data_IF_938594263869
#
_entry.id   IF_938594263869
#
_cell.length_a   1.000
_cell.length_b   1.000
_cell.length_c   1.000
_cell.angle_alpha   90.00
_cell.angle_beta   90.00
_cell.angle_gamma   90.00
#
_symmetry.space_group_name_H-M   'P 1'
#
loop_
_entity.id
_entity.type
_entity.pdbx_description
1 polymer ?
#
# COMPACT_ATOMS: atom_id res chain seq x y z
N UNK A 1 6.37 -32.15 15.85
CA UNK A 1 6.94 -32.12 14.41
C UNK A 1 7.45 -30.69 14.32
N UNK A 2 8.51 -30.36 13.95
CA UNK A 2 9.42 -28.92 13.53
C UNK A 2 8.31 -28.16 12.45
N UNK A 3 8.22 -26.48 13.33
CA UNK A 3 7.39 -26.03 12.38
C UNK A 3 7.69 -25.65 10.70
N UNK A 4 7.36 -25.90 9.82
CA UNK A 4 8.10 -25.31 8.04
C UNK A 4 7.68 -23.79 8.17
N UNK A 5 8.53 -23.41 7.66
CA UNK A 5 8.70 -21.65 7.45
C UNK A 5 8.97 -21.93 5.36
N UNK A 6 7.94 -21.12 4.77
CA UNK A 6 8.37 -20.54 3.49
C UNK A 6 9.02 -19.09 3.65
N UNK A 7 10.18 -19.04 3.24
CA UNK A 7 11.39 -17.55 2.99
C UNK A 7 11.32 -17.18 1.56
N UNK A 8 10.18 -16.28 1.14
CA UNK A 8 10.46 -15.70 -0.22
C UNK A 8 11.02 -14.29 -0.06
N UNK A 9 11.83 -14.20 -1.10
CA UNK A 9 12.77 -12.70 -0.81
C UNK A 9 12.72 -12.31 -2.30
N UNK A 10 13.23 -11.24 -2.60
CA UNK A 10 13.15 -10.81 -4.08
C UNK A 10 14.92 -10.29 -3.33
N UNK A 11 15.84 -10.56 -4.35
CA UNK A 11 17.08 -10.45 -4.35
C UNK A 11 17.63 -8.66 -4.60
N UNK A 12 16.64 -8.51 -5.61
CA UNK A 12 17.07 -7.31 -6.44
C UNK A 12 16.38 -5.74 -5.15
N UNK A 13 15.41 -5.76 -4.35
CA UNK A 13 14.70 -4.95 -3.41
C UNK A 13 15.99 -4.21 -2.61
N UNK A 14 15.60 -2.94 -3.31
CA UNK A 14 16.39 -1.70 -2.26
C UNK A 14 17.96 -1.89 -2.70
N UNK A 15 18.79 -2.09 -2.16
CA UNK A 15 20.16 -1.82 -2.42
C UNK A 15 21.00 -3.27 -2.31
N UNK A 16 19.57 -4.52 -2.65
CA UNK A 16 20.35 -5.91 -2.87
C UNK A 16 20.48 -6.20 -1.39
N UNK A 17 20.50 -5.40 -0.01
CA UNK A 17 21.20 -5.71 0.83
C UNK A 17 20.73 -7.20 1.65
N UNK A 18 19.70 -7.62 1.12
CA UNK A 18 19.41 -9.16 1.49
C UNK A 18 20.28 -10.03 1.24
N UNK A 19 21.35 -10.31 0.44
CA UNK A 19 22.62 -10.88 0.21
C UNK A 19 23.89 -11.02 1.43
N UNK A 20 23.61 -9.83 1.87
CA UNK A 20 24.78 -9.73 3.13
C UNK A 20 23.92 -10.49 4.25
N UNK A 21 22.92 -10.09 4.37
CA UNK A 21 22.13 -10.69 6.07
C UNK A 21 21.40 -12.13 5.62
N UNK A 22 21.31 -12.74 4.44
CA UNK A 22 20.60 -13.73 4.40
C UNK A 22 21.66 -14.67 5.24
N UNK A 23 22.61 -15.04 5.42
CA UNK A 23 23.30 -16.09 6.41
C UNK A 23 22.35 -16.04 7.98
N UNK A 24 22.62 -14.98 8.49
CA UNK A 24 22.03 -14.45 9.63
C UNK A 24 20.50 -14.43 9.42
N UNK A 25 20.17 -14.28 9.00
CA UNK A 25 18.45 -14.32 8.72
C UNK A 25 17.65 -16.00 9.18
N UNK A 26 18.32 -16.54 8.02
CA UNK A 26 18.22 -17.97 8.23
C UNK A 26 18.68 -18.70 9.61
N UNK A 27 19.90 -18.13 9.96
CA UNK A 27 20.38 -18.86 11.54
C UNK A 27 19.17 -18.37 12.33
N UNK A 28 18.58 -16.72 12.36
CA UNK A 28 17.05 -16.79 13.49
C UNK A 28 16.20 -17.69 13.53
N UNK A 29 15.79 -17.72 11.93
CA UNK A 29 14.93 -19.02 11.95
C UNK A 29 15.07 -20.05 12.47
N UNK A 30 16.36 -20.64 12.21
CA UNK A 30 16.15 -21.94 12.02
C UNK A 30 16.46 -22.03 13.75
N UNK A 31 16.71 -21.29 14.46
CA UNK A 31 16.93 -21.63 16.08
C UNK A 31 16.04 -20.92 16.49
N UNK A 32 14.72 -20.24 16.13
CA UNK A 32 13.23 -20.45 16.54
C UNK A 32 12.59 -21.50 15.90
N UNK A 33 13.77 -22.93 15.03
CA UNK A 33 12.82 -24.04 15.30
C UNK A 33 12.35 -24.45 13.78
N UNK A 34 11.66 -23.65 12.75
CA UNK A 34 11.60 -23.87 11.63
C UNK A 34 12.39 -24.70 11.13
N UNK A 35 11.80 -25.15 10.16
CA UNK A 35 12.58 -26.15 8.64
C UNK A 35 12.43 -25.09 7.73
N UNK A 36 13.53 -24.75 6.95
CA UNK A 36 13.34 -23.93 6.26
C UNK A 36 12.78 -23.96 4.63
N UNK A 37 12.59 -23.20 3.93
CA UNK A 37 12.65 -23.12 2.65
C UNK A 37 12.71 -22.12 1.88
N UNK A 38 13.63 -22.14 1.32
CA UNK A 38 14.31 -20.69 1.08
C UNK A 38 13.80 -20.20 -0.64
N UNK A 39 13.00 -19.29 -1.15
CA UNK A 39 13.32 -19.07 -2.78
C UNK A 39 13.22 -17.34 -2.42
N UNK A 40 13.94 -17.50 -3.69
CA UNK A 40 14.47 -16.00 -4.49
C UNK A 40 13.17 -16.41 -5.87
N UNK A 41 12.63 -14.67 -5.52
CA UNK A 41 11.85 -14.78 -7.00
C UNK A 41 12.75 -13.92 -7.99
N UNK A 42 12.39 -14.12 -9.05
CA UNK A 42 13.08 -14.06 -10.50
C UNK A 42 12.65 -12.86 -11.58
N UNK A 43 11.17 -12.63 -11.44
CA UNK A 43 10.60 -12.04 -11.97
C UNK A 43 9.20 -11.49 -11.33
N UNK A 44 8.91 -10.18 -11.75
CA UNK A 44 7.46 -9.83 -11.29
C UNK A 44 6.28 -10.77 -11.45
N UNK A 45 5.21 -11.17 -10.41
CA UNK A 45 4.32 -12.33 -9.89
C UNK A 45 4.79 -13.73 -9.61
N UNK A 46 6.11 -13.12 -8.96
CA UNK A 46 6.91 -15.00 -8.82
C UNK A 46 6.45 -15.50 -7.77
N UNK A 47 6.55 -14.36 -6.81
CA UNK A 47 6.10 -14.48 -5.29
C UNK A 47 4.09 -14.92 -4.97
N UNK A 48 3.62 -14.46 -6.05
CA UNK A 48 2.18 -14.95 -5.80
C UNK A 48 2.11 -16.61 -6.35
N UNK A 49 3.00 -16.80 -7.57
CA UNK A 49 2.61 -18.37 -7.50
C UNK A 49 3.22 -18.95 -7.17
N UNK A 50 3.87 -18.82 -6.65
CA UNK A 50 4.87 -19.55 -5.43
C UNK A 50 4.12 -19.50 -4.17
N UNK A 51 3.59 -18.59 -3.77
CA UNK A 51 2.56 -18.71 -2.53
C UNK A 51 1.57 -19.09 -2.51
N UNK A 52 0.59 -18.97 -3.47
CA UNK A 52 -0.72 -19.31 -4.03
C UNK A 52 -0.55 -21.24 -4.32
N UNK A 53 0.58 -21.33 -4.95
CA UNK A 53 0.79 -22.91 -4.50
C UNK A 53 1.11 -23.55 -3.74
N UNK A 54 1.90 -23.63 -2.42
CA UNK A 54 2.87 -23.60 -1.49
C UNK A 54 2.13 -23.18 -0.21
N UNK A 55 1.42 -21.82 0.26
CA UNK A 55 1.40 -21.74 1.76
C UNK A 55 0.90 -22.69 2.18
N UNK A 56 0.15 -23.22 1.96
CA UNK A 56 -0.85 -24.14 2.79
C UNK A 56 0.14 -25.79 3.05
N UNK A 57 1.44 -25.16 2.77
CA UNK A 57 2.14 -26.54 3.24
C UNK A 57 2.91 -26.27 4.58
N UNK A 58 2.72 -24.96 4.82
CA UNK A 58 3.78 -24.09 5.75
C UNK A 58 3.21 -23.62 6.99
N UNK A 59 3.91 -23.30 8.08
CA UNK A 59 2.99 -22.72 9.60
C UNK A 59 3.35 -21.40 9.54
N UNK A 60 4.25 -20.64 8.25
CA UNK A 60 4.26 -19.37 8.19
C UNK A 60 5.08 -18.93 7.05
N UNK A 61 4.85 -18.03 6.40
CA UNK A 61 5.55 -17.56 5.48
C UNK A 61 6.21 -16.66 5.37
N UNK A 62 7.73 -16.21 5.16
CA UNK A 62 8.24 -15.09 5.65
C UNK A 62 8.40 -14.13 4.37
N UNK A 63 8.40 -12.88 3.98
CA UNK A 63 8.73 -12.10 2.77
C UNK A 63 9.56 -10.98 3.30
N UNK A 64 10.98 -10.92 2.21
CA UNK A 64 11.93 -10.27 2.25
C UNK A 64 11.68 -9.63 0.69
N UNK A 65 11.50 -7.87 1.02
CA UNK A 65 11.07 -7.25 0.15
C UNK A 65 10.86 -5.68 -0.02
N UNK A 66 10.99 -5.36 -0.74
CA UNK A 66 9.83 -3.76 -0.79
C UNK A 66 8.06 -4.07 -0.62
N UNK A 67 7.24 -2.93 -0.42
CA UNK A 67 6.03 -3.53 -0.45
C UNK A 67 5.05 -3.61 -1.34
N UNK A 68 5.75 -3.45 -3.13
CA UNK A 68 5.27 -4.81 -4.31
C UNK A 68 5.92 -5.88 -3.96
N UNK A 69 6.69 -6.22 -2.93
CA UNK A 69 7.12 -7.72 -3.18
C UNK A 69 6.22 -8.29 -1.39
N UNK A 70 5.72 -7.39 -1.04
CA UNK A 70 4.58 -7.77 0.19
C UNK A 70 3.57 -8.32 -0.77
N UNK A 71 3.27 -7.15 -1.64
CA UNK A 71 1.86 -7.28 -2.34
C UNK A 71 1.58 -8.72 -2.83
N UNK A 72 2.95 -8.94 -3.82
CA UNK A 72 2.60 -10.14 -4.41
C UNK A 72 2.74 -11.19 -3.32
N UNK A 73 3.02 -11.33 -2.23
CA UNK A 73 2.89 -12.73 -0.88
C UNK A 73 1.61 -12.23 -0.85
N UNK A 74 1.07 -11.20 -0.19
CA UNK A 74 -0.57 -11.08 0.06
C UNK A 74 -1.55 -11.34 -0.94
N UNK A 75 -1.04 -11.35 -2.30
CA UNK A 75 -2.28 -11.90 -3.07
C UNK A 75 -2.34 -13.12 -3.80
N UNK A 76 -0.72 -13.83 -3.46
CA UNK A 76 -0.39 -15.28 -3.48
C UNK A 76 -1.29 -16.00 -2.10
N UNK A 77 -1.62 -15.38 -0.93
CA UNK A 77 -1.85 -15.90 0.23
C UNK A 77 -3.33 -16.05 0.06
N UNK A 78 -4.05 -14.75 -0.26
CA UNK A 78 -5.15 -14.99 -0.89
C UNK A 78 -5.95 -15.52 -1.66
N UNK A 79 -5.10 -15.95 -2.89
CA UNK A 79 -5.73 -16.83 -4.04
C UNK A 79 -5.25 -18.06 -3.46
N UNK A 80 -4.47 -18.60 -2.81
CA UNK A 80 -4.04 -19.65 -2.01
C UNK A 80 -5.74 -20.52 -1.29
N UNK A 81 -6.39 -19.70 -0.85
CA UNK A 81 -7.28 -19.69 0.41
C UNK A 81 -7.39 -20.52 1.68
N UNK A 82 -6.20 -20.00 1.85
CA UNK A 82 -5.78 -20.05 3.47
C UNK A 82 -4.93 -18.61 4.37
N UNK A 83 -5.23 -18.77 5.33
CA UNK A 83 -4.57 -17.86 5.88
C UNK A 83 -3.15 -18.92 7.35
N UNK A 84 -2.25 -18.63 6.53
CA UNK A 84 -0.64 -18.68 7.21
C UNK A 84 -0.18 -17.06 7.36
N UNK A 85 0.25 -17.18 8.61
CA UNK A 85 0.86 -15.80 9.17
C UNK A 85 1.87 -15.46 8.40
N UNK A 86 1.70 -14.19 7.75
CA UNK A 86 2.78 -13.33 6.95
C UNK A 86 3.86 -12.80 8.36
N UNK A 87 5.76 -13.25 8.38
CA UNK A 87 6.23 -12.38 8.56
C UNK A 87 6.95 -11.21 7.19
N UNK A 88 7.28 -10.26 7.58
CA UNK A 88 7.78 -9.76 7.09
C UNK A 88 9.02 -8.63 7.07
N UNK A 89 9.83 -8.94 6.41
CA UNK A 89 11.88 -8.54 6.64
C UNK A 89 11.55 -7.20 5.56
N UNK A 90 11.31 -5.54 5.97
CA UNK A 90 11.73 -4.73 4.70
C UNK A 90 13.19 -4.42 4.24
N UNK A 91 12.74 -4.42 3.09
CA UNK A 91 14.15 -4.31 2.29
C UNK A 91 14.20 -3.30 1.37
N UNK A 92 12.86 -3.10 0.60
CA UNK A 92 12.73 -1.70 -0.01
C UNK A 92 12.99 -0.24 0.41
N UNK A 93 12.50 0.34 -0.35
CA UNK A 93 13.18 1.93 -0.65
C UNK A 93 12.27 2.86 0.62
N UNK A 94 11.02 2.69 0.78
CA UNK A 94 9.98 3.08 1.61
C UNK A 94 9.76 2.04 2.59
N UNK A 95 8.80 0.83 2.46
CA UNK A 95 8.24 0.17 3.02
C UNK A 95 7.53 0.75 3.97
N UNK A 96 6.13 1.08 3.32
CA UNK A 96 5.36 1.73 3.93
C UNK A 96 4.19 1.06 4.92
N UNK A 97 4.15 -0.01 4.61
CA UNK A 97 3.28 -1.20 5.38
C UNK A 97 3.62 -1.44 6.61
N UNK A 98 5.43 -1.09 6.70
CA UNK A 98 6.25 -2.14 7.54
C UNK A 98 6.22 -0.94 8.43
N UNK A 99 6.55 0.44 7.97
CA UNK A 99 6.08 1.51 9.10
C UNK A 99 5.43 1.57 9.76
N UNK A 100 3.61 1.45 9.11
CA UNK A 100 2.68 1.55 9.77
C UNK A 100 2.60 0.40 10.79
N UNK A 101 2.83 -0.68 10.60
CA UNK A 101 3.30 -1.78 11.58
C UNK A 101 4.07 -1.92 12.36
N UNK A 102 4.94 -1.03 12.78
CA UNK A 102 6.29 -0.71 13.97
C UNK A 102 7.21 -1.79 13.14
N UNK A 103 7.31 -2.51 12.33
CA UNK A 103 8.29 -3.42 11.76
C UNK A 103 9.81 -2.77 11.28
N UNK A 104 10.87 -3.42 12.49
CA UNK A 104 12.10 -2.67 12.10
C UNK A 104 12.65 -2.85 10.98
N UNK A 105 13.40 -1.48 10.52
CA UNK A 105 13.68 -1.42 9.36
C UNK A 105 15.53 -1.97 9.36
N UNK A 106 15.68 -2.66 10.56
CA UNK A 106 16.87 -3.98 10.79
C UNK A 106 16.61 -4.93 10.38
N UNK A 107 17.27 -5.59 8.88
CA UNK A 107 17.27 -7.13 8.71
C UNK A 107 16.68 -7.95 9.55
N UNK A 108 17.47 -8.21 10.23
CA UNK A 108 17.80 -9.63 11.26
C UNK A 108 16.78 -9.49 12.60
N UNK A 109 16.65 -7.97 13.37
CA UNK A 109 15.68 -7.68 14.19
C UNK A 109 14.06 -7.87 13.34
N UNK A 110 13.82 -7.34 12.28
CA UNK A 110 12.47 -8.04 11.21
C UNK A 110 12.32 -9.27 11.40
N UNK A 111 13.58 -10.12 11.20
CA UNK A 111 13.08 -11.52 10.93
C UNK A 111 13.25 -11.97 12.16
N UNK A 112 13.35 -11.48 13.55
CA UNK A 112 12.93 -11.81 14.57
C UNK A 112 11.80 -11.61 15.24
N UNK A 113 11.17 -10.50 14.67
CA UNK A 113 9.84 -10.35 15.42
C UNK A 113 8.68 -11.08 13.89
N UNK A 114 9.70 -11.21 12.72
CA UNK A 114 8.55 -12.46 12.08
C UNK A 114 8.13 -13.63 11.98
N UNK A 115 9.54 -14.47 13.13
CA UNK A 115 9.01 -15.76 13.95
C UNK A 115 8.90 -15.50 15.07
N UNK A 116 9.11 -14.84 15.75
CA UNK A 116 8.72 -14.70 17.33
C UNK A 116 7.72 -13.41 17.68
N UNK A 117 7.20 -12.66 16.84
CA UNK A 117 5.93 -11.63 17.17
C UNK A 117 4.76 -12.46 17.65
N UNK A 118 3.84 -10.96 17.23
CA UNK A 118 2.71 -11.80 17.74
C UNK A 118 1.74 -11.41 16.88
N UNK A 119 1.02 -12.49 16.01
CA UNK A 119 0.18 -12.58 15.32
C UNK A 119 -0.82 -11.06 15.53
N UNK A 120 -0.56 -10.36 14.26
CA UNK A 120 -1.67 -9.22 13.85
C UNK A 120 -2.36 -9.47 12.93
N UNK A 121 -3.86 -9.32 13.06
CA UNK A 121 -4.90 -9.57 11.91
C UNK A 121 -4.84 -7.72 10.80
N UNK A 122 -4.69 -8.22 9.20
CA UNK A 122 -4.74 -6.86 8.73
C UNK A 122 -5.79 -6.89 7.90
N UNK A 123 -6.41 -5.95 7.75
CA UNK A 123 -7.67 -5.50 6.75
C UNK A 123 -6.33 -5.49 5.00
N UNK A 124 -7.43 -5.64 3.97
CA UNK A 124 -6.71 -5.56 2.47
C UNK A 124 -7.59 -4.92 2.01
N UNK A 125 -7.20 -4.47 0.92
CA UNK A 125 -8.46 -3.66 0.18
C UNK A 125 -8.63 -4.43 -1.27
N UNK A 126 -10.27 -4.73 -1.47
CA UNK A 126 -10.75 -5.46 -2.88
C UNK A 126 -10.67 -4.27 -3.79
N UNK A 127 -10.07 -4.63 -4.88
CA UNK A 127 -10.41 -3.56 -5.89
C UNK A 127 -10.74 -4.45 -7.37
N UNK A 128 -11.82 -4.48 -8.15
CA UNK A 128 -12.72 -5.33 -8.84
C UNK A 128 -11.91 -6.42 -9.24
N UNK A 129 -11.49 -6.89 -7.71
CA UNK A 129 -11.33 -8.50 -8.08
C UNK A 129 -9.65 -8.74 -8.01
N UNK A 130 -9.20 -7.10 -8.13
CA UNK A 130 -7.38 -7.34 -7.75
C UNK A 130 -7.48 -6.81 -6.45
N UNK A 131 -6.28 -7.02 -5.95
CA UNK A 131 -6.21 -6.30 -4.16
C UNK A 131 -5.04 -4.95 -3.97
N UNK A 132 -5.48 -4.49 -3.22
CA UNK A 132 -3.78 -3.92 -2.62
C UNK A 132 -3.87 -3.97 -0.96
N UNK A 133 -2.78 -3.80 -0.66
CA UNK A 133 -2.33 -3.94 0.90
C UNK A 133 -2.09 -2.27 1.59
N UNK A 134 -1.97 -1.92 1.30
CA UNK A 134 -1.98 -0.45 1.79
C UNK A 134 -2.54 0.81 1.06
N UNK A 135 -2.74 1.00 -0.17
CA UNK A 135 -3.06 1.86 -0.96
C UNK A 135 -3.59 1.63 -2.39
N UNK A 136 -5.07 2.65 -2.91
CA UNK A 136 -5.42 2.62 -4.14
C UNK A 136 -5.32 4.23 -4.50
N UNK A 137 -5.06 4.61 -5.33
CA UNK A 137 -5.10 6.21 -5.53
C UNK A 137 -4.65 6.34 -7.20
N UNK A 138 -5.50 7.57 -7.81
CA UNK A 138 -5.37 8.35 -8.79
C UNK A 138 -4.78 9.29 -8.88
N UNK A 139 -5.17 10.03 -10.13
CA UNK A 139 -4.71 11.27 -10.69
C UNK A 139 -3.20 11.57 -9.96
N UNK A 140 -3.18 13.09 -9.92
CA UNK A 140 -1.84 13.63 -9.03
C UNK A 140 -1.30 12.78 -8.39
N UNK A 141 0.15 12.24 -9.17
CA UNK A 141 1.34 11.70 -8.51
C UNK A 141 1.38 10.10 -9.01
N UNK A 142 0.17 9.36 -9.42
CA UNK A 142 0.07 7.93 -9.98
C UNK A 142 1.58 8.43 -10.79
N UNK A 143 1.48 8.59 -11.86
CA UNK A 143 2.11 8.87 -13.06
C UNK A 143 3.71 8.65 -12.62
N UNK A 144 3.96 9.71 -11.76
CA UNK A 144 5.29 9.59 -11.27
C UNK A 144 5.95 7.84 -10.79
N UNK A 145 5.12 7.45 -10.16
CA UNK A 145 5.29 5.94 -9.73
C UNK A 145 5.82 4.96 -10.52
N UNK A 146 5.43 5.29 -12.08
CA UNK A 146 5.61 4.06 -13.05
C UNK A 146 7.98 4.78 -12.87
N UNK A 147 8.01 5.82 -12.93
CA UNK A 147 9.50 5.98 -13.31
C UNK A 147 10.75 6.12 -12.32
N UNK A 148 10.34 6.27 -11.09
CA UNK A 148 11.55 6.38 -9.63
C UNK A 148 11.02 6.21 -7.96
N UNK A 149 11.47 5.28 -7.81
CA UNK A 149 11.56 5.33 -6.11
C UNK A 149 11.55 6.55 -5.48
N UNK A 150 12.76 7.12 -6.03
CA UNK A 150 13.41 8.30 -5.75
C UNK A 150 12.55 9.42 -5.35
N UNK A 151 11.83 9.71 -6.69
CA UNK A 151 11.31 10.82 -6.95
C UNK A 151 10.41 11.22 -6.17
N UNK A 152 9.50 10.10 -5.77
CA UNK A 152 8.41 10.32 -4.74
C UNK A 152 8.64 10.96 -3.00
N UNK A 153 9.92 10.51 -2.44
CA UNK A 153 10.58 11.25 -1.32
C UNK A 153 10.41 12.35 -1.51
N UNK A 154 10.76 13.25 -2.59
CA UNK A 154 10.27 14.57 -2.79
C UNK A 154 9.07 15.03 -3.00
N UNK A 155 7.71 14.22 -3.33
CA UNK A 155 6.83 15.02 -3.83
C UNK A 155 5.82 15.92 -3.07
N UNK A 156 5.60 15.29 -2.05
CA UNK A 156 5.03 15.93 -1.29
C UNK A 156 5.95 17.45 -0.42
N UNK A 157 7.18 17.33 -0.50
CA UNK A 157 7.79 18.55 -0.54
C UNK A 157 7.55 19.54 -2.03
N UNK A 158 7.72 18.55 -3.34
CA UNK A 158 7.74 19.18 -4.44
C UNK A 158 5.74 19.12 -4.71
N UNK A 159 4.75 18.70 -4.31
CA UNK A 159 3.48 18.62 -4.20
C UNK A 159 3.34 20.60 -4.47
N UNK A 160 4.07 21.28 -3.51
CA UNK A 160 3.83 22.61 -3.49
C UNK A 160 4.77 23.21 -4.49
N UNK A 161 5.80 22.61 -4.81
CA UNK A 161 7.01 22.60 -6.37
C UNK A 161 6.49 22.26 -7.57
N UNK A 162 5.24 21.54 -7.88
CA UNK A 162 4.35 21.08 -8.71
C UNK A 162 3.30 21.79 -9.35
N UNK A 163 2.88 21.80 -7.95
CA UNK A 163 1.44 22.91 -8.31
C UNK A 163 1.95 24.41 -8.39
N UNK A 164 3.38 24.76 -7.78
CA UNK A 164 3.80 25.98 -7.76
C UNK A 164 4.27 26.32 -9.18
N UNK A 165 4.69 24.74 -9.73
CA UNK A 165 4.93 25.37 -11.16
C UNK A 165 3.79 24.87 -12.41
N UNK A 166 2.80 24.66 -11.50
CA UNK A 166 1.70 24.56 -12.65
C UNK A 166 0.98 26.29 -12.62
N UNK A 167 2.16 27.11 -13.17
CA UNK A 167 1.43 28.36 -13.91
C UNK A 167 -0.03 28.12 -15.10
N UNK A 168 -0.50 27.33 -14.88
CA UNK A 168 -1.29 26.70 -15.67
C UNK A 168 -1.79 25.98 -14.89
N UNK A 169 -3.27 25.86 -14.25
CA UNK A 169 -4.24 25.44 -13.84
C UNK A 169 -4.78 23.94 -14.95
N UNK A 170 -5.31 24.93 -16.23
CA UNK A 170 -5.34 23.80 -17.24
C UNK A 170 -4.84 22.45 -17.81
N UNK A 171 -3.50 22.94 -17.12
CA UNK A 171 -2.45 21.51 -17.86
C UNK A 171 -2.78 20.28 -16.63
N UNK A 172 -3.99 20.44 -15.34
CA UNK A 172 -3.58 19.10 -14.61
C UNK A 172 -5.06 19.04 -15.21
N UNK A 173 -4.50 17.14 -15.12
CA UNK A 173 -5.70 16.56 -15.60
C UNK A 173 -6.71 15.75 -14.46
N UNK A 174 -7.99 16.22 -14.77
CA UNK A 174 -8.92 16.12 -13.50
C UNK A 174 -10.18 14.90 -14.40
N UNK A 175 -10.60 14.67 -13.58
CA UNK A 175 -12.17 13.64 -13.95
C UNK A 175 -12.85 13.75 -13.22
N UNK A 176 -13.91 14.19 -13.96
CA UNK A 176 -15.55 14.08 -13.15
C UNK A 176 -16.00 12.46 -13.05
N UNK A 177 -16.33 12.67 -11.63
CA UNK A 177 -16.89 11.36 -11.28
C UNK A 177 -17.75 11.54 -10.40
N UNK A 178 -18.40 9.90 -10.17
CA UNK A 178 -19.87 10.01 -9.12
C UNK A 178 -19.46 8.94 -7.68
N UNK A 179 -18.90 9.26 -6.63
CA UNK A 179 -18.35 8.23 -6.17
C UNK A 179 -19.14 8.20 -4.66
N UNK A 180 -20.19 6.98 -4.57
CA UNK A 180 -20.94 6.92 -3.54
C UNK A 180 -20.42 5.55 -2.59
N UNK A 181 -20.75 5.77 -1.28
CA UNK A 181 -19.97 5.55 0.11
C UNK A 181 -21.32 5.86 1.35
N UNK A 182 -21.30 4.77 2.47
CA UNK A 182 -22.16 4.68 3.54
C UNK A 182 -24.11 5.62 2.89
N UNK A 183 -24.01 4.69 2.05
CA UNK A 183 -25.42 6.00 1.65
C UNK A 183 -25.33 7.37 1.17
N UNK A 184 -24.51 7.92 1.27
CA UNK A 184 -23.88 9.81 0.66
C UNK A 184 -23.92 9.01 -0.42
N UNK A 185 -23.63 9.99 -1.81
CA UNK A 185 -23.14 10.56 -2.89
C UNK A 185 -22.55 12.06 -2.95
N UNK A 186 -21.11 11.76 -3.77
CA UNK A 186 -20.48 12.59 -4.07
C UNK A 186 -20.22 12.71 -5.02
N UNK A 187 -20.44 13.95 -5.91
CA UNK A 187 -20.28 13.94 -7.56
C UNK A 187 -19.55 15.06 -7.82
N UNK A 188 -18.13 15.33 -8.54
CA UNK A 188 -17.46 16.28 -8.64
C UNK A 188 -16.68 16.25 -9.64
N UNK A 189 -15.40 17.21 -9.57
CA UNK A 189 -14.12 16.61 -10.75
C UNK A 189 -12.98 17.16 -9.66
N UNK A 190 -12.58 15.75 -9.89
CA UNK A 190 -11.29 15.76 -8.94
C UNK A 190 -10.08 15.36 -9.61
N UNK A 191 -8.71 15.74 -8.95
CA UNK A 191 -7.57 15.60 -9.43
C UNK A 191 -6.57 14.76 -8.73
N UNK A 192 -7.03 14.33 -7.70
CA UNK A 192 -6.62 13.16 -6.89
C UNK A 192 -7.28 12.37 -6.04
N UNK A 193 -7.57 11.19 -5.85
CA UNK A 193 -7.86 10.13 -5.04
C UNK A 193 -6.87 8.90 -4.18
N UNK A 194 -7.09 8.83 -3.23
CA UNK A 194 -6.72 7.91 -2.55
C UNK A 194 -7.71 7.25 -1.37
N UNK A 195 -7.24 5.76 -1.92
CA UNK A 195 -7.82 4.88 -0.71
C UNK A 195 -7.16 4.19 -0.31
N UNK A 196 -6.99 4.42 1.48
CA UNK A 196 -5.52 4.01 2.14
C UNK A 196 -5.96 3.03 3.35
N UNK A 197 -5.34 2.17 3.62
CA UNK A 197 -5.18 1.01 5.33
C UNK A 197 -3.72 1.15 5.35
N UNK A 198 -3.43 2.42 5.71
CA UNK A 198 -1.95 2.44 6.22
C UNK A 198 -2.11 4.39 6.92
N UNK A 199 -0.43 4.30 7.80
CA UNK A 199 -0.31 5.85 8.01
C UNK A 199 0.84 6.07 7.37
N UNK A 200 1.20 5.83 6.70
CA UNK A 200 2.48 5.94 5.80
C UNK A 200 1.63 5.34 4.39
N UNK A 201 2.19 6.57 3.37
CA UNK A 201 2.33 6.48 1.75
C UNK A 201 2.71 7.12 1.43
N UNK A 202 4.12 6.42 -0.08
CA UNK A 202 4.92 6.94 -0.50
C UNK A 202 5.99 7.81 0.62
N UNK A 203 6.40 7.25 1.51
CA UNK A 203 6.79 7.45 3.07
C UNK A 203 6.36 8.67 3.61
N UNK A 204 5.46 9.11 3.39
CA UNK A 204 4.74 10.39 4.14
C UNK A 204 3.89 10.16 5.57
N UNK A 205 4.24 10.09 6.68
CA UNK A 205 3.45 9.99 7.87
C UNK A 205 2.29 10.32 7.91
N UNK A 206 1.08 10.32 8.20
CA UNK A 206 0.17 11.04 8.61
C UNK A 206 -0.67 11.67 7.83
N UNK A 207 -0.53 11.12 6.24
CA UNK A 207 -1.28 11.70 5.15
C UNK A 207 -2.30 10.95 5.02
N UNK A 208 -3.07 10.28 5.96
CA UNK A 208 -4.28 9.18 5.96
C UNK A 208 -4.70 9.84 7.27
N UNK A 209 -4.49 10.94 8.14
CA UNK A 209 -5.14 11.15 9.19
C UNK A 209 -4.45 10.48 10.41
N UNK A 210 -4.50 11.20 11.71
CA UNK A 210 -4.36 10.27 12.85
C UNK A 210 -4.28 9.14 13.77
N UNK A 211 -6.12 8.45 12.95
CA UNK A 211 -6.58 7.41 13.87
C UNK A 211 -6.99 6.48 12.77
N UNK A 212 -5.81 6.61 12.05
CA UNK A 212 -5.85 4.63 11.00
C UNK A 212 -5.82 3.66 11.95
N UNK A 213 -6.93 2.38 11.80
CA UNK A 213 -6.45 1.52 12.64
C UNK A 213 -6.29 0.68 10.98
N UNK A 214 -5.29 -0.43 11.33
CA UNK A 214 -5.63 -1.07 10.23
C UNK A 214 -5.99 -2.81 10.09
N UNK A 215 -7.12 -2.92 10.99
CA UNK A 215 -8.18 -3.43 11.43
C UNK A 215 -9.30 -3.50 12.32
N UNK A 216 -9.50 -2.26 11.64
CA UNK A 216 -11.38 -1.64 12.09
C UNK A 216 -12.18 -2.11 10.82
N UNK A 217 -12.19 -2.16 9.55
CA UNK A 217 -12.59 -2.76 8.66
C UNK A 217 -13.03 -1.49 7.28
N UNK A 218 -12.53 -0.41 7.74
CA UNK A 218 -12.71 0.80 7.07
C UNK A 218 -11.24 1.23 6.33
N UNK A 219 -11.08 1.97 5.48
CA UNK A 219 -10.61 2.85 4.54
C UNK A 219 -10.64 4.01 5.33
N UNK A 220 -9.56 4.92 5.47
CA UNK A 220 -9.32 6.31 4.93
C UNK A 220 -9.68 6.25 3.17
N UNK A 221 -10.25 7.66 3.03
CA UNK A 221 -10.34 8.14 1.47
C UNK A 221 -10.35 9.70 2.17
N UNK A 222 -9.74 10.10 0.66
CA UNK A 222 -9.10 11.60 0.45
C UNK A 222 -9.51 11.61 -0.54
N UNK A 223 -10.08 12.56 -1.41
CA UNK A 223 -10.55 13.12 -2.68
C UNK A 223 -10.19 14.69 -2.95
N UNK A 224 -9.51 14.77 -4.00
CA UNK A 224 -9.17 16.50 -3.71
C UNK A 224 -10.08 16.82 -5.32
N UNK A 225 -10.61 18.11 -4.94
CA UNK A 225 -10.85 18.88 -6.08
C UNK A 225 -10.49 19.34 -7.15
N UNK A 226 -10.94 19.52 -8.31
CA UNK A 226 -10.09 20.68 -9.26
C UNK A 226 -10.29 22.03 -9.08
N UNK A 227 -9.21 22.71 -8.62
CA UNK A 227 -9.84 23.56 -8.56
C UNK A 227 -9.30 24.68 -9.33
N UNK A 228 -10.53 25.73 -9.26
CA UNK A 228 -11.13 26.75 -10.39
C UNK A 228 -10.06 28.21 -10.48
N UNK A 229 -9.15 28.25 -9.46
CA UNK A 229 -8.13 29.30 -9.63
C UNK A 229 -7.23 29.15 -8.33
N UNK A 230 -5.98 30.19 -8.62
CA UNK A 230 -4.93 30.03 -7.74
C UNK A 230 -5.29 30.14 -6.25
N UNK A 231 -6.52 30.71 -5.78
CA UNK A 231 -6.61 30.94 -4.39
C UNK A 231 -7.30 29.51 -3.69
N UNK A 232 -7.82 28.63 -4.74
CA UNK A 232 -8.50 27.73 -4.10
C UNK A 232 -7.59 26.29 -4.03
N UNK A 233 -6.30 26.86 -4.99
CA UNK A 233 -4.97 25.56 -5.42
C UNK A 233 -4.34 25.94 -4.05
N UNK A 234 -4.12 27.20 -3.24
CA UNK A 234 -3.42 27.70 -2.10
C UNK A 234 -4.09 27.19 -1.32
N UNK A 235 -5.81 27.05 -1.28
CA UNK A 235 -6.57 26.56 0.24
C UNK A 235 -6.34 24.53 0.24
N UNK A 236 -6.47 24.45 -0.92
CA UNK A 236 -5.38 22.80 -1.14
C UNK A 236 -4.21 22.39 -0.28
N UNK A 237 -3.33 23.31 -0.79
CA UNK A 237 -1.82 23.26 -0.21
C UNK A 237 -2.23 23.35 1.21
N UNK A 238 -2.57 24.67 2.06
CA UNK A 238 -2.57 24.80 3.11
C UNK A 238 -3.32 24.03 4.25
N UNK A 239 -4.65 23.16 3.77
CA UNK A 239 -5.02 22.23 3.79
C UNK A 239 -4.65 20.62 4.57
N UNK A 240 -3.52 20.10 3.26
CA UNK A 240 -2.61 19.50 3.04
C UNK A 240 -2.14 19.40 4.35
N UNK A 241 -1.03 20.94 4.00
CA UNK A 241 0.00 21.08 5.47
C UNK A 241 -0.61 21.53 6.64
N UNK A 242 -1.52 21.88 6.77
CA UNK A 242 -2.25 21.67 8.06
C UNK A 242 -3.20 21.15 8.41
N UNK A 243 -3.35 19.98 8.08
CA UNK A 243 -4.39 18.31 8.37
C UNK A 243 -5.44 19.05 8.57
N UNK A 244 -6.04 20.23 7.91
CA UNK A 244 -7.40 20.95 8.06
C UNK A 244 -8.51 19.46 7.38
N UNK A 245 -9.25 18.76 7.85
CA UNK A 245 -10.77 18.13 7.52
C UNK A 245 -11.64 18.99 7.21
N UNK A 246 -11.87 19.98 7.60
CA UNK A 246 -12.35 21.32 7.23
C UNK A 246 -12.47 21.89 5.78
N UNK A 247 -11.96 21.21 4.79
CA UNK A 247 -11.98 22.13 3.57
C UNK A 247 -12.84 22.06 2.46
N UNK A 248 -14.01 22.56 2.08
CA UNK A 248 -14.70 22.41 1.10
C UNK A 248 -13.88 21.82 -0.08
N UNK A 249 -12.46 21.97 -0.62
CA UNK A 249 -11.80 21.27 -1.79
C UNK A 249 -11.55 20.38 -1.39
N UNK A 250 -11.15 19.47 -0.34
CA UNK A 250 -10.61 18.33 -0.04
C UNK A 250 -11.78 17.37 0.64
N UNK A 251 -12.47 16.48 0.23
CA UNK A 251 -13.38 15.50 1.01
C UNK A 251 -12.30 14.33 1.89
N UNK A 252 -12.43 14.08 3.00
CA UNK A 252 -11.84 12.91 3.84
C UNK A 252 -12.83 12.46 4.49
N UNK A 253 -13.52 11.21 4.62
CA UNK A 253 -13.79 10.22 5.21
C UNK A 253 -13.10 9.00 5.70
N UNK A 254 -14.16 8.31 6.02
CA UNK A 254 -13.81 6.54 6.67
C UNK A 254 -14.74 5.58 5.99
N UNK A 255 -14.75 4.57 5.49
CA UNK A 255 -15.98 3.62 4.57
C UNK A 255 -15.24 2.26 4.57
N UNK A 256 -16.03 1.56 4.50
CA UNK A 256 -15.90 -0.23 4.28
C UNK A 256 -16.01 -0.43 3.04
N UNK A 257 -16.48 0.64 1.79
CA UNK A 257 -16.90 0.29 0.64
C UNK A 257 -17.01 1.55 -0.07
N UNK A 258 -16.57 1.97 -0.95
CA UNK A 258 -16.37 2.77 -1.87
C UNK A 258 -16.69 2.09 -3.48
N UNK A 259 -17.99 2.99 -4.02
CA UNK A 259 -18.39 2.81 -5.64
C UNK A 259 -18.07 4.12 -6.15
N UNK A 260 -17.23 3.78 -7.33
CA UNK A 260 -16.74 5.26 -8.03
C UNK A 260 -17.39 4.72 -9.46
N UNK A 261 -17.89 5.55 -10.04
CA UNK A 261 -17.82 5.72 -11.70
C UNK A 261 -17.72 6.89 -12.41
N UNK A 262 -17.39 6.75 -13.43
CA UNK A 262 -16.68 8.09 -14.25
C UNK A 262 -16.78 7.90 -15.46
N UNK A 263 -16.83 9.62 -16.26
CA UNK A 263 -17.38 9.50 -17.63
C UNK A 263 -16.41 9.19 -18.01
N UNK A 264 -14.88 9.17 -18.13
CA UNK A 264 -13.69 8.55 -18.61
C UNK A 264 -12.65 7.73 -17.77
N UNK A 265 -12.11 6.88 -18.74
CA UNK A 265 -11.38 5.91 -18.07
C UNK A 265 -10.16 6.90 -17.26
N UNK A 266 -9.90 6.15 -15.81
CA UNK A 266 -9.06 6.63 -14.66
C UNK A 266 -8.00 5.54 -14.59
N UNK A 267 -6.84 5.74 -14.85
CA UNK A 267 -5.78 5.09 -14.21
C UNK A 267 -5.13 5.30 -12.50
N UNK A 268 -5.64 3.63 -12.42
CA UNK A 268 -5.16 3.60 -10.77
C UNK A 268 -3.91 2.89 -10.39
N UNK A 269 -3.42 3.39 -9.40
CA UNK A 269 -2.49 2.61 -8.69
C UNK A 269 -2.80 2.12 -7.67
N UNK A 270 -2.29 0.54 -7.43
CA UNK A 270 -2.05 -0.19 -6.43
C UNK A 270 -1.02 -0.54 -6.14
N UNK A 271 -0.61 -0.16 -4.78
CA UNK A 271 0.58 0.18 -3.91
C UNK A 271 1.72 0.03 -4.58
N UNK A 272 1.44 1.45 -5.78
CA UNK A 272 1.90 1.65 -6.09
C UNK A 272 2.94 1.25 -7.93
N UNK A 273 1.64 0.55 -8.13
CA UNK A 273 1.92 -0.88 -9.70
C UNK A 273 0.73 0.20 -9.88
N UNK A 274 0.62 0.03 -11.76
CA UNK A 274 -0.21 -0.27 -12.40
C UNK A 274 -1.50 -0.80 -12.46
N UNK A 275 -2.54 -0.84 -11.71
CA UNK A 275 -3.85 -1.33 -10.87
C UNK A 275 -5.22 -1.21 -12.42
N UNK A 276 -4.77 -0.86 -13.13
CA UNK A 276 -5.53 -0.60 -14.62
C UNK A 276 -6.22 0.84 -14.91
N UNK A 277 -7.22 0.95 -16.08
CA UNK A 277 -8.11 2.19 -16.17
C UNK A 277 -9.33 1.73 -16.19
N UNK A 278 -10.07 2.30 -15.49
CA UNK A 278 -11.77 1.18 -15.11
C UNK A 278 -12.62 3.36 -15.18
N UNK A 279 -13.97 2.85 -15.80
CA UNK A 279 -14.78 3.99 -15.60
C UNK A 279 -15.97 3.43 -14.30
N UNK A 280 -15.99 1.98 -14.06
CA UNK A 280 -16.99 1.60 -12.75
C UNK A 280 -15.99 0.91 -12.00
N UNK A 281 -16.22 1.28 -10.95
CA UNK A 281 -14.63 0.40 -9.70
C UNK A 281 -15.57 0.17 -8.67
N UNK A 282 -15.57 -1.02 -7.63
CA UNK A 282 -15.76 -0.76 -6.29
C UNK A 282 -14.54 -1.55 -5.43
N UNK A 283 -14.39 -0.54 -4.23
CA UNK A 283 -13.21 -0.86 -3.78
C UNK A 283 -14.16 -1.44 -2.29
N UNK A 284 -13.75 -2.57 -1.85
CA UNK A 284 -14.15 -2.98 -0.74
C UNK A 284 -12.79 -3.50 0.37
N UNK A 285 -13.04 -3.57 1.28
CA UNK A 285 -12.28 -3.56 2.81
C UNK A 285 -12.34 -5.07 3.08
N UNK A 286 -11.77 -5.74 2.89
CA UNK A 286 -11.67 -7.16 3.43
C UNK A 286 -10.85 -7.48 4.70
N UNK A 287 -12.03 -7.33 5.53
CA UNK A 287 -11.67 -7.16 7.10
C UNK A 287 -11.22 -8.49 7.42
N UNK A 288 -9.51 -7.84 8.20
CA UNK A 288 -9.18 -9.36 8.36
C UNK A 288 -8.57 -10.20 7.49
N UNK A 289 -8.25 -9.58 6.36
CA UNK A 289 -7.97 -11.37 5.37
C UNK A 289 -6.45 -12.00 5.63
N UNK A 290 -6.11 -10.58 6.26
CA UNK A 290 -4.27 -11.28 6.15
C UNK A 290 -4.01 -11.62 7.47
N UNK A 291 -3.45 -12.12 8.11
CA UNK A 291 -2.09 -12.17 9.65
C UNK A 291 -0.61 -11.96 9.24
N UNK A 292 -0.43 -10.61 9.55
CA UNK A 292 0.72 -10.49 9.73
C UNK A 292 1.57 -10.54 11.53
N UNK A 293 2.81 -11.35 11.61
CA UNK A 293 3.99 -11.16 12.64
C UNK A 293 4.80 -9.47 12.93
N UNK A 294 4.00 -9.23 14.25
CA UNK A 294 4.72 -7.87 14.75
C UNK A 294 4.84 -7.72 16.08
#
# INVERSE_FOLDING_TARGET
>A
MKKKLLFVFNPKSGKGLIKEHLVNIVDIMTKAGYKITIYPTQCQGDAIKKVRKKAKKYDLVVCSGGDGTLDEVVTGMEQSEVNVPIGYIPAGSTNDFANSLGIPKNMEEAARVAVNGTPFPCDVGGFNGDTFVYVAAFGLFTEVSYQTSQQMKNILGHAAYILEGAKHLMDITSYRMKVSHDGEIIEDEFIYGMVTNSLSVGGFKGISGPDVLLDDGLFEVTLIKNPKNPIELNKILAGLANRENDNELIYSFKTSELHVESEAEVPWTLDGEFGGSHTDLTITNLNKQITIMC
#
